data_IF_807743115722
#
_entry.id   IF_807743115722
#
_cell.length_a   1.000
_cell.length_b   1.000
_cell.length_c   1.000
_cell.angle_alpha   90.00
_cell.angle_beta   90.00
_cell.angle_gamma   90.00
#
_symmetry.space_group_name_H-M   'P 1'
#
loop_
_entity.id
_entity.type
_entity.pdbx_description
1 polymer ?
#
# COMPACT_ATOMS: atom_id res chain seq x y z
N UNK A 1 7.50 -26.96 38.84
CA UNK A 1 8.35 -26.19 39.00
C UNK A 1 8.00 -24.41 37.77
N UNK A 2 7.94 -24.83 36.81
CA UNK A 2 7.93 -23.85 35.68
C UNK A 2 6.66 -22.86 35.42
N UNK A 3 5.89 -23.87 36.34
CA UNK A 3 4.30 -23.12 36.05
C UNK A 3 4.50 -21.82 37.20
N UNK A 4 4.49 -22.15 38.15
CA UNK A 4 4.65 -21.16 39.29
C UNK A 4 4.97 -19.95 38.92
N UNK A 5 6.05 -19.56 37.72
CA UNK A 5 7.02 -18.59 37.41
C UNK A 5 5.89 -17.65 36.55
N UNK A 6 5.38 -18.11 35.42
CA UNK A 6 4.39 -17.84 34.46
C UNK A 6 3.08 -17.48 34.98
N UNK A 7 2.89 -17.68 35.88
CA UNK A 7 1.85 -17.02 36.57
C UNK A 7 1.86 -15.34 37.10
N UNK A 8 2.64 -15.62 37.45
CA UNK A 8 3.42 -14.25 38.13
C UNK A 8 3.13 -13.25 37.24
N UNK A 9 4.11 -13.31 36.27
CA UNK A 9 3.80 -12.10 35.54
C UNK A 9 2.73 -11.41 34.69
N UNK A 10 1.91 -12.17 34.43
CA UNK A 10 0.36 -11.89 33.65
C UNK A 10 -0.07 -11.03 34.78
N UNK A 11 -0.46 -11.09 35.89
CA UNK A 11 -1.08 -10.34 36.66
C UNK A 11 -0.63 -8.82 36.65
N UNK A 12 0.98 -8.68 36.72
CA UNK A 12 1.56 -7.65 36.82
C UNK A 12 1.04 -6.75 35.56
N UNK A 13 0.86 -7.59 34.17
CA UNK A 13 0.79 -6.71 33.11
C UNK A 13 -0.74 -6.32 32.93
N UNK A 14 -1.63 -7.09 33.59
CA UNK A 14 -2.82 -6.29 33.56
C UNK A 14 -2.86 -5.15 34.27
N UNK A 15 -2.30 -5.17 35.79
CA UNK A 15 -2.72 -3.79 36.54
C UNK A 15 -1.73 -2.49 35.46
N UNK A 16 -0.47 -2.37 35.07
CA UNK A 16 -0.32 -1.88 34.02
C UNK A 16 -0.91 -1.39 32.91
N UNK A 17 -1.31 -2.20 32.34
CA UNK A 17 -2.02 -1.98 31.32
C UNK A 17 -3.52 -1.08 31.29
N UNK A 18 -4.30 -1.36 32.79
CA UNK A 18 -5.28 -0.73 33.37
C UNK A 18 -5.46 0.83 33.40
N UNK A 19 -3.79 1.05 34.16
CA UNK A 19 -3.34 2.57 34.12
C UNK A 19 -3.38 3.19 33.23
N UNK A 20 -2.74 2.64 31.87
CA UNK A 20 -2.28 2.78 30.42
C UNK A 20 -3.50 3.11 29.89
N UNK A 21 -4.22 2.70 29.92
CA UNK A 21 -5.80 2.58 29.45
C UNK A 21 -6.24 3.83 29.62
N UNK A 22 -6.64 4.18 30.95
CA UNK A 22 -6.69 5.17 31.42
C UNK A 22 -6.27 6.55 30.93
N UNK A 23 -5.11 6.80 30.94
CA UNK A 23 -4.03 7.90 30.27
C UNK A 23 -4.24 7.83 28.71
N UNK A 24 -4.51 6.81 27.91
CA UNK A 24 -4.75 6.97 26.43
C UNK A 24 -6.00 7.65 26.19
N UNK A 25 -7.24 7.37 27.51
CA UNK A 25 -8.36 8.02 27.16
C UNK A 25 -8.38 9.08 27.02
N UNK A 26 -7.56 9.98 28.55
CA UNK A 26 -7.57 11.33 27.84
C UNK A 26 -7.03 11.52 27.34
N UNK A 27 -5.92 11.56 26.49
CA UNK A 27 -5.07 11.91 25.64
C UNK A 27 -6.09 11.74 24.21
N UNK A 28 -6.46 11.03 24.12
CA UNK A 28 -7.33 10.29 22.78
C UNK A 28 -8.67 11.47 22.53
N UNK A 29 -9.15 12.04 24.09
CA UNK A 29 -9.74 13.31 23.73
C UNK A 29 -9.35 14.39 22.71
N UNK A 30 -7.95 14.85 23.23
CA UNK A 30 -7.30 16.21 23.01
C UNK A 30 -7.00 15.61 21.30
N UNK A 31 -6.92 14.48 21.21
CA UNK A 31 -6.40 14.06 19.21
C UNK A 31 -7.58 14.58 18.33
N UNK A 32 -8.86 14.57 18.77
CA UNK A 32 -9.48 14.26 17.94
C UNK A 32 -10.36 15.54 16.73
N UNK A 33 -9.05 16.50 17.18
CA UNK A 33 -9.43 17.88 16.56
C UNK A 33 -8.25 17.57 15.76
N UNK A 34 -9.13 18.21 14.11
CA UNK A 34 -7.98 18.45 13.55
C UNK A 34 -7.55 17.62 12.44
N UNK A 35 -8.25 16.07 12.28
CA UNK A 35 -7.18 15.27 11.78
C UNK A 35 -7.87 15.25 10.49
N UNK A 36 -8.62 15.82 10.42
CA UNK A 36 -9.54 15.27 8.87
C UNK A 36 -8.90 15.50 7.66
N UNK A 37 -8.05 16.19 7.78
CA UNK A 37 -7.89 17.01 6.34
C UNK A 37 -6.79 16.06 5.67
N UNK A 38 -6.44 15.81 5.02
CA UNK A 38 -5.21 15.51 4.29
C UNK A 38 -4.84 14.00 4.09
N UNK A 39 -5.73 12.91 4.04
CA UNK A 39 -5.49 12.09 3.77
C UNK A 39 -6.30 11.18 1.93
N UNK A 40 -7.19 12.62 2.03
CA UNK A 40 -7.85 12.13 0.31
C UNK A 40 -6.88 11.94 -0.44
N UNK A 41 -5.50 12.14 -0.65
CA UNK A 41 -4.80 12.79 -1.77
C UNK A 41 -4.26 11.20 -2.57
N UNK A 42 -4.82 10.51 -1.67
CA UNK A 42 -3.74 9.03 -2.25
C UNK A 42 -5.02 8.30 -2.75
N UNK A 43 -5.97 9.03 -3.48
CA UNK A 43 -7.15 8.16 -4.17
C UNK A 43 -6.48 7.78 -5.54
N UNK A 44 -5.19 8.71 -5.97
CA UNK A 44 -5.71 8.99 -7.57
C UNK A 44 -4.68 7.95 -8.20
N UNK A 45 -3.61 7.52 -7.55
CA UNK A 45 -3.17 6.27 -7.81
C UNK A 45 -1.31 7.12 -7.96
N UNK A 46 -1.06 6.41 -9.00
CA UNK A 46 0.46 6.76 -9.10
C UNK A 46 0.87 7.16 -10.60
N UNK A 47 1.79 8.48 -10.67
CA UNK A 47 1.23 9.16 -11.73
C UNK A 47 2.57 9.49 -11.95
N UNK A 48 3.58 9.10 -11.44
CA UNK A 48 5.61 9.98 -11.71
C UNK A 48 5.95 8.91 -12.07
N UNK A 49 6.56 8.36 -13.31
CA UNK A 49 7.27 6.82 -13.24
C UNK A 49 8.16 7.49 -14.69
N UNK A 50 8.37 8.51 -14.87
CA UNK A 50 9.43 8.78 -15.81
C UNK A 50 9.11 10.23 -16.48
N UNK A 51 10.50 10.56 -16.66
CA UNK A 51 10.79 12.20 -17.07
C UNK A 51 10.67 12.18 -18.70
N UNK A 52 10.66 10.99 -19.01
CA UNK A 52 11.21 10.77 -20.91
C UNK A 52 10.16 11.85 -21.67
N UNK A 53 10.46 12.03 -22.74
CA UNK A 53 9.21 12.16 -23.45
C UNK A 53 8.30 10.96 -24.18
N UNK A 54 7.61 11.08 -24.31
CA UNK A 54 6.48 9.88 -24.37
C UNK A 54 6.88 8.87 -26.08
N UNK A 55 7.85 10.02 -27.22
CA UNK A 55 8.70 9.06 -28.13
C UNK A 55 9.58 8.44 -28.13
N UNK A 56 9.71 8.46 -26.49
CA UNK A 56 11.25 7.83 -26.36
C UNK A 56 10.84 6.52 -25.30
N UNK A 57 8.98 6.62 -25.09
CA UNK A 57 8.75 5.44 -24.04
C UNK A 57 8.89 4.04 -25.14
N UNK A 58 9.23 3.16 -24.19
CA UNK A 58 8.78 1.71 -24.64
C UNK A 58 7.63 1.48 -24.81
N UNK A 59 6.46 0.16 -25.66
CA UNK A 59 5.43 -0.13 -25.53
C UNK A 59 4.91 -0.49 -24.74
N UNK A 60 3.35 -0.19 -24.60
CA UNK A 60 2.85 -0.52 -23.34
C UNK A 60 2.70 -2.14 -23.11
N UNK A 61 2.51 -2.97 -24.58
CA UNK A 61 2.68 -4.74 -25.18
C UNK A 61 3.52 -4.72 -23.85
N UNK A 62 5.15 -3.95 -23.51
CA UNK A 62 5.71 -5.14 -23.02
C UNK A 62 5.72 -4.87 -21.72
N UNK A 63 4.56 -3.74 -21.32
CA UNK A 63 4.41 -3.78 -19.78
C UNK A 63 3.44 -4.80 -19.54
N UNK A 64 2.58 -5.01 -20.09
CA UNK A 64 1.19 -6.12 -19.59
C UNK A 64 2.26 -7.23 -19.91
N UNK A 65 3.60 -7.58 -20.89
CA UNK A 65 4.26 -9.00 -20.70
C UNK A 65 4.67 -9.15 -19.14
N UNK A 66 5.83 -8.02 -18.95
CA UNK A 66 6.29 -8.08 -17.79
C UNK A 66 5.23 -8.57 -16.80
N UNK A 67 3.56 -7.94 -16.97
CA UNK A 67 2.81 -8.52 -15.79
C UNK A 67 2.48 -9.65 -15.81
N UNK A 68 1.95 -10.20 -16.90
CA UNK A 68 1.46 -11.53 -17.12
C UNK A 68 3.00 -12.54 -16.34
N UNK A 69 4.53 -12.32 -16.69
CA UNK A 69 5.42 -12.75 -16.00
C UNK A 69 5.02 -12.79 -14.85
N UNK A 70 4.55 -11.86 -13.62
CA UNK A 70 4.87 -11.92 -12.81
C UNK A 70 3.37 -12.47 -12.11
N UNK A 71 2.42 -13.13 -13.19
CA UNK A 71 1.31 -14.03 -12.89
C UNK A 71 0.14 -13.44 -12.85
N UNK A 72 0.12 -12.29 -13.21
CA UNK A 72 -1.15 -11.43 -13.60
C UNK A 72 -1.75 -11.70 -14.52
N UNK A 73 -3.25 -12.04 -14.13
CA UNK A 73 -4.04 -12.08 -15.57
C UNK A 73 -4.70 -10.75 -15.79
N UNK A 74 -3.98 -9.83 -17.26
CA UNK A 74 -4.01 -8.57 -17.51
C UNK A 74 -5.18 -8.44 -18.26
N UNK A 75 -5.90 -7.28 -17.92
CA UNK A 75 -7.53 -7.18 -18.26
C UNK A 75 -7.10 -5.90 -19.41
N UNK A 76 -6.36 -5.25 -18.92
CA UNK A 76 -5.96 -3.58 -19.48
C UNK A 76 -4.73 -3.08 -19.08
N UNK A 77 -4.80 -2.31 -19.95
CA UNK A 77 -3.66 -1.15 -19.63
C UNK A 77 -4.30 0.25 -20.12
N UNK A 78 -3.48 1.36 -19.99
CA UNK A 78 -2.97 2.68 -19.89
C UNK A 78 -2.58 3.68 -19.44
N UNK A 79 -2.40 4.84 -20.10
CA UNK A 79 -1.04 5.65 -19.65
C UNK A 79 -1.91 6.30 -18.30
N UNK A 80 -0.95 6.52 -17.35
CA UNK A 80 -1.67 7.29 -16.60
C UNK A 80 -0.31 8.44 -15.84
N UNK A 81 -0.67 9.52 -16.15
CA UNK A 81 0.34 10.46 -15.85
C UNK A 81 1.68 10.20 -16.88
N UNK A 82 2.91 9.77 -16.65
CA UNK A 82 4.19 9.47 -17.01
C UNK A 82 3.98 7.73 -17.05
N UNK A 83 3.06 6.70 -16.46
CA UNK A 83 2.99 5.78 -15.88
C UNK A 83 2.64 4.71 -17.34
N UNK A 84 2.46 3.34 -17.28
CA UNK A 84 1.72 2.28 -17.57
C UNK A 84 1.08 2.00 -16.82
N UNK A 85 -0.32 1.65 -16.42
CA UNK A 85 -1.07 1.60 -15.45
C UNK A 85 -1.48 0.10 -16.25
N UNK A 86 -1.23 -0.59 -15.58
CA UNK A 86 -1.85 -2.65 -15.95
C UNK A 86 -2.77 -2.70 -15.31
N UNK A 87 -3.92 -3.14 -15.41
CA UNK A 87 -4.80 -3.49 -14.43
C UNK A 87 -4.68 -5.32 -14.51
N UNK A 88 -4.89 -5.87 -13.37
CA UNK A 88 -4.46 -7.55 -13.28
C UNK A 88 -4.81 -7.69 -12.42
N UNK A 89 -5.63 -9.02 -12.45
CA UNK A 89 -5.85 -10.31 -11.41
C UNK A 89 -4.84 -11.23 -11.27
N UNK A 90 -4.76 -11.46 -10.17
CA UNK A 90 -3.63 -12.42 -9.70
C UNK A 90 -4.29 -12.79 -7.97
N UNK A 91 -4.71 -14.40 -8.51
CA UNK A 91 -5.28 -15.32 -6.97
C UNK A 91 -7.07 -14.26 -6.34
N UNK A 92 -7.28 -14.29 -7.71
CA UNK A 92 -8.59 -13.54 -7.20
C UNK A 92 -9.18 -11.85 -7.08
N UNK A 93 -7.89 -11.19 -7.24
CA UNK A 93 -7.74 -10.21 -6.39
C UNK A 93 -7.20 -8.97 -7.56
N UNK A 94 -7.62 -8.04 -7.55
CA UNK A 94 -7.48 -6.91 -8.47
C UNK A 94 -6.20 -6.15 -8.04
N UNK A 95 -5.49 -5.93 -9.11
CA UNK A 95 -4.36 -5.04 -8.78
C UNK A 95 -4.14 -3.65 -9.69
N UNK A 96 -3.76 -2.82 -9.53
CA UNK A 96 -3.06 -2.02 -10.65
C UNK A 96 -1.65 -1.63 -10.67
N UNK A 97 -0.90 -1.67 -11.65
CA UNK A 97 0.35 -2.11 -11.35
C UNK A 97 1.06 -0.76 -12.10
N UNK A 98 1.92 -0.03 -11.96
CA UNK A 98 2.09 1.34 -12.80
C UNK A 98 3.85 0.77 -12.88
N UNK A 99 3.51 0.57 -13.81
CA UNK A 99 5.34 0.48 -14.75
C UNK A 99 5.76 1.92 -15.15
N UNK A 100 7.01 1.68 -15.57
CA UNK A 100 7.88 2.86 -16.10
C UNK A 100 8.47 2.79 -17.59
N UNK A 101 7.44 3.63 -18.30
CA UNK A 101 7.96 3.65 -19.94
C UNK A 101 9.27 3.53 -20.10
N UNK A 102 10.07 3.90 -19.18
CA UNK A 102 11.56 4.12 -19.79
C UNK A 102 12.40 2.69 -19.80
N UNK A 103 12.40 1.92 -18.60
CA UNK A 103 12.81 0.46 -18.62
C UNK A 103 11.85 -0.54 -17.75
N UNK A 104 11.02 -0.37 -18.15
CA UNK A 104 9.50 -1.33 -17.66
C UNK A 104 9.34 -1.69 -16.02
N UNK A 105 10.40 -0.87 -15.31
CA UNK A 105 10.20 -1.18 -14.06
C UNK A 105 9.02 -1.34 -13.35
N UNK A 106 8.39 -2.05 -12.43
CA UNK A 106 7.29 -2.16 -11.74
C UNK A 106 7.89 -0.56 -10.46
N UNK A 107 6.79 0.31 -10.48
CA UNK A 107 7.40 1.45 -9.32
C UNK A 107 6.16 1.11 -8.20
N UNK A 108 5.23 1.18 -8.63
CA UNK A 108 4.03 1.35 -7.75
C UNK A 108 3.21 -0.11 -7.87
N UNK A 109 2.65 -0.45 -6.79
CA UNK A 109 0.98 -1.98 -6.75
C UNK A 109 0.61 -1.39 -5.78
N UNK A 110 -1.19 -1.14 -6.38
CA UNK A 110 -2.44 -0.89 -5.69
C UNK A 110 -3.16 -2.03 -5.96
N UNK A 111 -3.32 -2.55 -4.56
CA UNK A 111 -4.39 -3.56 -4.18
C UNK A 111 -5.66 -2.94 -4.15
N UNK A 112 -7.04 -3.41 -5.08
CA UNK A 112 -7.98 -3.16 -5.02
C UNK A 112 -9.28 -3.90 -3.92
#
# INVERSE_FOLDING_TARGET
MLPSVCSAAPRSAHDREEKFVKVIRVVAIALTIGIGAGSTAMADGFKNCTKLDKASWKPASEAEAKAKALGYEVRRSKVEGSCYEVYGVKEGKLYELFYSPEDLSLKHTIAK
#
